data_IF_381454684570
#
_entry.id   IF_381454684570
#
_cell.length_a   1.000
_cell.length_b   1.000
_cell.length_c   1.000
_cell.angle_alpha   90.00
_cell.angle_beta   90.00
_cell.angle_gamma   90.00
#
_symmetry.space_group_name_H-M   'P 1'
#
loop_
_entity.id
_entity.type
_entity.pdbx_description
1 polymer ?
#
# COMPACT_ATOMS: atom_id res chain seq x y z
N UNK A 1 1.74 -24.18 -8.27
CA UNK A 1 1.22 -24.75 -9.90
C UNK A 1 0.42 -23.69 -10.40
N UNK A 2 1.19 -22.92 -11.18
CA UNK A 2 0.60 -21.97 -11.88
C UNK A 2 0.61 -22.24 -13.29
N UNK A 3 -0.61 -22.73 -13.87
CA UNK A 3 -0.76 -23.32 -15.39
C UNK A 3 -2.33 -23.02 -15.79
N UNK A 4 -2.11 -21.32 -16.23
CA UNK A 4 -3.49 -20.55 -16.14
C UNK A 4 -3.80 -19.48 -17.25
N UNK A 5 -2.57 -18.89 -17.35
CA UNK A 5 -2.31 -17.62 -17.39
C UNK A 5 -1.65 -17.51 -19.28
N UNK A 6 -1.38 -18.69 -19.98
CA UNK A 6 -0.68 -18.80 -20.14
C UNK A 6 -2.24 -19.13 -21.81
N UNK A 7 -2.57 -18.64 -22.63
CA UNK A 7 -3.90 -18.88 -23.58
C UNK A 7 -5.03 -17.65 -23.58
N UNK A 8 -4.43 -15.74 -23.08
CA UNK A 8 -5.10 -15.25 -23.14
C UNK A 8 -5.03 -14.45 -25.07
N UNK A 9 -5.54 -15.49 -25.93
CA UNK A 9 -5.19 -14.79 -27.27
C UNK A 9 -7.06 -15.17 -27.71
N UNK A 10 -7.58 -14.00 -28.17
CA UNK A 10 -8.39 -13.48 -29.06
C UNK A 10 -10.13 -13.43 -27.92
N UNK A 11 -10.73 -12.00 -28.01
CA UNK A 11 -11.47 -11.70 -28.95
C UNK A 11 -12.99 -11.85 -28.91
N UNK A 12 -13.80 -12.95 -27.99
CA UNK A 12 -15.23 -13.00 -27.83
C UNK A 12 -15.69 -12.82 -26.51
N UNK A 13 -15.20 -13.06 -25.86
CA UNK A 13 -16.14 -13.11 -24.56
C UNK A 13 -15.90 -12.06 -23.77
N UNK A 14 -15.67 -10.76 -23.74
CA UNK A 14 -15.64 -9.59 -23.01
C UNK A 14 -16.68 -8.58 -23.19
N UNK A 15 -17.76 -9.01 -24.55
CA UNK A 15 -18.70 -8.90 -24.90
C UNK A 15 -19.78 -8.54 -24.05
N UNK A 16 -20.15 -8.97 -22.65
CA UNK A 16 -20.55 -8.67 -21.01
C UNK A 16 -20.11 -7.82 -20.78
N UNK A 17 -19.70 -6.57 -20.69
CA UNK A 17 -19.73 -5.66 -20.17
C UNK A 17 -21.13 -5.25 -20.09
N UNK A 18 -22.11 -5.11 -18.87
CA UNK A 18 -23.17 -4.65 -18.60
C UNK A 18 -23.49 -2.96 -19.44
N UNK A 19 -23.94 -3.75 -20.70
CA UNK A 19 -24.73 -2.38 -21.84
C UNK A 19 -25.20 -1.54 -21.28
N UNK A 20 -25.91 -1.74 -20.00
CA UNK A 20 -26.96 -0.53 -18.99
C UNK A 20 -25.80 0.05 -17.73
N UNK A 21 -25.17 -0.71 -17.49
CA UNK A 21 -23.72 0.30 -16.69
C UNK A 21 -22.94 0.93 -17.63
N UNK A 22 -22.70 0.95 -18.63
CA UNK A 22 -21.99 1.54 -19.84
C UNK A 22 -23.04 2.67 -20.36
N UNK A 23 -24.10 2.38 -20.19
CA UNK A 23 -24.90 3.76 -20.80
C UNK A 23 -25.45 4.51 -19.91
N UNK A 24 -25.84 4.03 -18.87
CA UNK A 24 -26.23 4.83 -17.22
C UNK A 24 -24.72 5.45 -17.18
N UNK A 25 -23.79 5.33 -17.31
CA UNK A 25 -22.10 5.99 -17.16
C UNK A 25 -21.90 6.81 -17.70
N UNK A 26 -22.65 6.50 -19.10
CA UNK A 26 -22.58 7.07 -20.61
C UNK A 26 -23.22 9.10 -20.79
N UNK A 27 -24.64 8.43 -19.96
CA UNK A 27 -25.55 9.51 -19.84
C UNK A 27 -24.79 10.88 -18.63
N UNK A 28 -23.90 10.67 -17.98
CA UNK A 28 -23.43 11.82 -17.51
C UNK A 28 -22.63 12.27 -17.79
N UNK A 29 -22.54 13.76 -18.16
CA UNK A 29 -21.38 13.90 -18.83
C UNK A 29 -20.39 13.51 -19.42
N UNK A 30 -20.10 13.89 -20.37
CA UNK A 30 -18.63 13.65 -21.46
C UNK A 30 -16.69 12.63 -20.48
N UNK A 31 -17.39 12.07 -19.40
CA UNK A 31 -16.02 11.57 -18.75
C UNK A 31 -15.79 10.11 -19.44
N UNK A 32 -14.66 9.97 -19.48
CA UNK A 32 -13.77 8.47 -19.86
C UNK A 32 -14.14 7.47 -18.44
N UNK A 33 -14.87 6.73 -18.72
CA UNK A 33 -14.21 5.76 -17.82
C UNK A 33 -13.47 4.67 -17.83
N UNK A 34 -12.56 4.52 -16.44
CA UNK A 34 -11.61 3.34 -16.71
C UNK A 34 -12.55 2.35 -15.96
N UNK A 35 -12.04 1.11 -16.09
CA UNK A 35 -12.89 -0.39 -16.26
C UNK A 35 -11.56 -0.90 -15.60
N UNK A 36 -11.29 -1.67 -14.72
CA UNK A 36 -10.75 -2.67 -13.83
C UNK A 36 -11.48 -3.90 -13.43
N UNK A 37 -10.54 -5.12 -13.50
CA UNK A 37 -11.22 -6.27 -12.90
C UNK A 37 -10.21 -6.86 -11.75
N UNK A 38 -11.09 -7.29 -10.57
CA UNK A 38 -10.14 -8.25 -9.57
C UNK A 38 -10.78 -9.59 -10.39
N UNK A 39 -9.65 -10.77 -10.53
CA UNK A 39 -9.97 -12.11 -11.01
C UNK A 39 -9.48 -12.96 -9.89
N UNK A 40 -10.96 -13.60 -9.15
CA UNK A 40 -10.83 -13.87 -8.11
C UNK A 40 -10.90 -15.90 -8.25
N UNK A 41 -10.33 -16.49 -7.59
CA UNK A 41 -11.08 -18.07 -7.82
C UNK A 41 -12.53 -17.99 -6.91
N UNK A 42 -13.09 -19.12 -7.62
CA UNK A 42 -14.38 -19.45 -7.59
C UNK A 42 -14.43 -19.85 -6.27
N UNK A 43 -13.86 -20.41 -5.54
CA UNK A 43 -13.77 -20.73 -3.88
C UNK A 43 -13.75 -19.37 -3.15
N UNK A 44 -13.79 -18.26 -3.47
CA UNK A 44 -13.19 -17.23 -2.66
C UNK A 44 -14.99 -16.78 -2.81
N UNK A 45 -15.79 -16.52 -1.66
CA UNK A 45 -16.92 -16.15 -1.44
C UNK A 45 -17.69 -14.46 -1.93
N UNK A 46 -18.16 -13.78 -2.64
CA UNK A 46 -18.41 -12.56 -3.04
C UNK A 46 -18.64 -11.62 -2.06
N UNK A 47 -19.36 -12.15 -1.20
CA UNK A 47 -19.18 -11.70 0.64
C UNK A 47 -18.13 -11.45 1.36
N UNK A 48 -16.79 -12.19 0.73
CA UNK A 48 -15.54 -11.97 1.61
C UNK A 48 -15.12 -10.84 0.40
N UNK A 49 -15.35 -10.92 -0.80
CA UNK A 49 -14.91 -9.78 -1.32
C UNK A 49 -15.50 -8.10 -0.97
N UNK A 50 -16.48 -8.35 -1.05
CA UNK A 50 -17.61 -6.96 -0.06
C UNK A 50 -16.59 -6.73 0.95
N UNK A 51 -16.31 -7.59 1.86
CA UNK A 51 -15.81 -7.34 3.26
C UNK A 51 -14.70 -6.21 3.19
N UNK A 52 -14.37 -6.96 1.98
CA UNK A 52 -12.58 -6.48 2.05
C UNK A 52 -12.69 -4.95 1.70
N UNK A 53 -13.34 -4.92 0.51
CA UNK A 53 -13.35 -3.62 0.09
C UNK A 53 -14.46 -2.47 1.04
N UNK A 54 -15.36 -2.55 1.84
CA UNK A 54 -15.22 -1.96 2.90
C UNK A 54 -14.69 -1.88 4.28
N UNK A 55 -13.63 -3.20 4.26
CA UNK A 55 -12.58 -2.26 5.45
C UNK A 55 -11.81 -1.19 4.72
N UNK A 56 -11.47 -1.34 3.57
CA UNK A 56 -10.70 -0.46 2.79
C UNK A 56 -11.78 1.21 2.31
N UNK A 57 -12.47 0.80 2.21
CA UNK A 57 -13.71 1.66 2.40
C UNK A 57 -15.09 1.97 3.06
N UNK A 58 -14.47 2.29 4.18
CA UNK A 58 -15.53 2.27 5.74
C UNK A 58 -16.98 3.13 5.02
N UNK A 59 -16.88 3.93 3.86
CA UNK A 59 -18.32 4.68 3.38
C UNK A 59 -19.08 3.83 2.30
N UNK A 60 -18.63 2.38 1.99
CA UNK A 60 -19.02 1.89 0.95
C UNK A 60 -20.43 1.13 1.40
N UNK A 61 -21.22 1.64 0.26
CA UNK A 61 -22.83 1.53 0.63
C UNK A 61 -23.19 0.08 -0.52
N UNK A 62 -24.21 -0.34 -0.55
CA UNK A 62 -24.68 -1.67 -1.10
C UNK A 62 -25.80 -0.59 -2.38
N UNK A 63 -25.10 -0.99 -3.73
CA UNK A 63 -25.91 0.03 -4.69
C UNK A 63 -26.15 -0.52 -6.08
N UNK A 64 -27.87 -1.43 -5.68
CA UNK A 64 -28.67 -1.51 -7.09
C UNK A 64 -27.92 -3.03 -7.32
N UNK A 65 -27.42 -2.90 -8.49
CA UNK A 65 -27.54 -4.42 -9.39
C UNK A 65 -25.57 -4.67 -9.09
N UNK A 66 -25.02 -3.25 -9.06
CA UNK A 66 -23.77 -3.06 -7.90
C UNK A 66 -23.45 -3.63 -6.74
N UNK A 67 -22.61 -4.19 -6.26
CA UNK A 67 -22.49 -4.90 -5.48
C UNK A 67 -21.95 -4.14 -3.87
N UNK A 68 -21.80 -2.51 -4.92
CA UNK A 68 -20.41 -1.96 -3.77
C UNK A 68 -20.33 -0.67 -4.34
N UNK A 69 -21.19 0.62 -3.93
CA UNK A 69 -20.59 1.73 -4.67
C UNK A 69 -19.69 2.41 -3.28
N UNK A 70 -17.71 2.67 -3.77
CA UNK A 70 -16.94 2.70 -3.07
C UNK A 70 -16.49 4.33 -2.91
N UNK A 71 -17.15 5.24 -3.02
CA UNK A 71 -16.85 6.82 -3.05
C UNK A 71 -18.18 7.62 -4.32
N UNK A 72 -17.90 8.54 -4.56
CA UNK A 72 -19.27 9.18 -5.36
C UNK A 72 -19.48 9.02 -6.37
N UNK A 73 -18.26 8.25 -7.17
CA UNK A 73 -17.77 8.09 -8.52
C UNK A 73 -17.62 6.53 -8.81
N UNK A 74 -16.77 5.87 -8.16
CA UNK A 74 -16.47 4.46 -8.14
C UNK A 74 -17.93 3.49 -7.77
N UNK A 75 -17.46 2.67 -8.54
CA UNK A 75 -18.61 1.04 -8.08
C UNK A 75 -18.10 0.10 -8.18
N UNK A 76 -18.07 -1.23 -7.68
CA UNK A 76 -18.16 -2.42 -7.79
C UNK A 76 -18.67 -3.49 -8.06
N UNK A 77 -19.02 -4.01 -9.17
CA UNK A 77 -19.77 -4.95 -9.90
C UNK A 77 -19.19 -6.55 -9.77
N UNK A 78 -20.43 -7.28 -10.36
CA UNK A 78 -20.59 -8.68 -10.41
C UNK A 78 -21.13 -9.66 -9.05
N UNK A 79 -20.12 -10.63 -9.01
CA UNK A 79 -19.55 -11.23 -9.42
C UNK A 79 -20.07 -11.70 -11.10
N UNK A 80 -19.52 -11.85 -11.83
CA UNK A 80 -19.42 -12.34 -13.19
C UNK A 80 -18.49 -13.66 -13.21
N UNK A 81 -19.45 -14.62 -14.25
CA UNK A 81 -18.76 -15.74 -14.68
C UNK A 81 -17.68 -15.82 -15.60
N UNK A 82 -16.36 -15.91 -14.64
CA UNK A 82 -14.68 -15.88 -15.50
C UNK A 82 -14.52 -17.50 -16.17
N UNK A 83 -13.40 -17.93 -16.80
CA UNK A 83 -13.34 -18.74 -17.41
C UNK A 83 -12.54 -19.60 -16.26
N UNK A 84 -12.18 -20.74 -16.41
CA UNK A 84 -11.21 -21.70 -15.70
C UNK A 84 -11.65 -21.89 -14.30
N UNK A 85 -12.93 -21.81 -13.87
CA UNK A 85 -13.38 -21.35 -12.24
C UNK A 85 -13.08 -20.08 -11.72
N UNK A 86 -12.90 -19.31 -12.30
CA UNK A 86 -12.86 -17.66 -11.45
C UNK A 86 -14.12 -16.96 -11.60
N UNK A 87 -14.54 -15.98 -10.89
CA UNK A 87 -14.76 -14.94 -10.69
C UNK A 87 -14.32 -13.39 -10.67
N UNK A 88 -15.24 -12.61 -11.77
CA UNK A 88 -14.69 -11.50 -12.02
C UNK A 88 -15.39 -10.67 -11.42
N UNK A 89 -14.69 -9.46 -10.48
CA UNK A 89 -15.54 -7.94 -10.02
C UNK A 89 -14.84 -7.05 -10.69
N UNK A 90 -16.10 -6.27 -11.39
CA UNK A 90 -15.27 -5.09 -12.95
C UNK A 90 -15.91 -3.60 -11.42
N UNK A 91 -14.53 -3.31 -11.65
CA UNK A 91 -14.72 -1.69 -10.39
C UNK A 91 -14.79 -0.82 -11.97
N UNK A 92 -15.73 0.11 -11.32
CA UNK A 92 -15.79 1.60 -12.61
C UNK A 92 -15.79 2.52 -11.73
N UNK A 93 -14.77 3.30 -12.35
CA UNK A 93 -14.29 4.62 -12.15
C UNK A 93 -13.81 5.39 -12.72
N UNK A 94 -13.95 6.86 -12.70
CA UNK A 94 -14.01 7.93 -13.94
C UNK A 94 -12.33 7.73 -13.94
N UNK A 95 -11.46 7.93 -15.07
CA UNK A 95 -10.79 8.15 -15.78
C UNK A 95 -9.45 9.00 -14.93
N UNK A 96 -8.85 9.25 -13.87
CA UNK A 96 -8.18 10.11 -13.66
C UNK A 96 -6.56 10.06 -13.48
N UNK A 97 -6.03 10.70 -14.81
CA UNK A 97 -4.32 10.26 -15.05
C UNK A 97 -3.78 11.05 -14.85
N UNK A 98 -2.57 11.06 -14.39
CA UNK A 98 -1.39 11.83 -14.06
C UNK A 98 -0.19 11.61 -14.95
N UNK A 99 0.72 12.13 -14.76
CA UNK A 99 1.92 12.72 -15.51
C UNK A 99 2.16 10.69 -15.63
N UNK A 100 3.20 10.62 -16.38
CA UNK A 100 3.95 8.97 -16.77
C UNK A 100 4.87 8.88 -15.49
N UNK A 101 4.89 7.53 -14.79
CA UNK A 101 5.85 7.05 -14.41
C UNK A 101 7.70 7.22 -14.49
N UNK A 102 8.72 7.77 -13.64
CA UNK A 102 9.92 8.36 -13.89
C UNK A 102 9.95 6.72 -14.21
N UNK A 103 10.97 6.41 -14.94
CA UNK A 103 11.57 5.32 -14.98
C UNK A 103 12.52 4.96 -14.05
N UNK A 104 13.50 6.04 -13.63
CA UNK A 104 14.22 6.18 -12.62
C UNK A 104 13.95 5.38 -11.15
N UNK A 105 12.66 5.64 -10.88
CA UNK A 105 11.83 5.58 -9.85
C UNK A 105 11.47 4.27 -9.40
N UNK A 106 11.48 3.28 -8.40
CA UNK A 106 11.44 1.65 -8.21
C UNK A 106 9.82 1.45 -8.34
N UNK A 107 9.64 0.63 -8.91
CA UNK A 107 7.97 0.33 -9.16
C UNK A 107 7.57 -0.87 -7.78
N UNK A 108 7.44 0.04 -6.80
CA UNK A 108 6.97 -1.17 -5.71
C UNK A 108 5.67 -1.61 -5.67
N UNK A 109 4.79 -1.75 -6.31
CA UNK A 109 3.42 -2.27 -6.52
C UNK A 109 3.59 -2.93 -7.81
N UNK A 110 4.65 -2.23 -8.96
CA UNK A 110 4.20 -2.84 -10.59
C UNK A 110 2.84 -1.60 -11.07
N UNK A 111 2.93 -0.58 -10.51
CA UNK A 111 1.97 0.54 -11.10
C UNK A 111 2.55 1.11 -12.24
N UNK A 112 3.74 0.88 -12.47
CA UNK A 112 4.40 1.82 -13.32
C UNK A 112 4.10 1.03 -14.49
N UNK A 113 4.63 -0.25 -14.49
CA UNK A 113 4.40 -0.94 -15.58
C UNK A 113 2.87 -1.81 -16.15
N UNK A 114 1.76 -1.10 -14.83
CA UNK A 114 0.62 -1.24 -15.27
C UNK A 114 -0.42 -0.01 -15.75
N UNK A 115 0.29 1.41 -15.49
CA UNK A 115 -0.24 2.18 -15.97
C UNK A 115 1.21 2.99 -16.76
N UNK A 116 1.27 2.39 -18.16
CA UNK A 116 2.90 3.00 -18.64
C UNK A 116 2.32 4.56 -19.54
N UNK A 117 1.16 4.95 -19.64
CA UNK A 117 0.76 6.05 -20.36
C UNK A 117 -0.02 7.27 -19.56
N UNK A 118 0.48 7.24 -18.10
CA UNK A 118 -0.08 7.89 -17.02
C UNK A 118 -0.81 7.36 -15.95
N UNK A 119 0.05 7.22 -14.59
CA UNK A 119 -0.03 6.64 -13.38
C UNK A 119 -1.85 7.50 -13.19
N UNK A 120 -2.62 6.55 -12.43
CA UNK A 120 -3.99 6.70 -11.76
C UNK A 120 -3.89 7.77 -10.70
N UNK A 121 -4.54 8.70 -10.68
CA UNK A 121 -4.58 9.80 -9.62
C UNK A 121 -5.95 9.71 -8.77
N UNK A 122 -5.95 10.59 -7.36
CA UNK A 122 -7.16 10.65 -6.80
C UNK A 122 -8.14 9.19 -6.44
N UNK A 123 -8.94 9.60 -6.76
CA UNK A 123 -10.14 8.15 -6.60
C UNK A 123 -9.67 6.97 -7.23
N UNK A 124 -8.91 7.43 -8.32
CA UNK A 124 -9.03 5.96 -9.69
C UNK A 124 -7.74 5.52 -8.91
N UNK A 125 -6.33 6.10 -8.31
CA UNK A 125 -5.88 5.56 -7.74
C UNK A 125 -5.90 4.80 -6.04
N UNK A 126 -6.84 5.43 -5.69
CA UNK A 126 -7.36 5.28 -4.55
C UNK A 126 -8.06 3.24 -5.03
N UNK A 127 -8.60 3.34 -5.81
CA UNK A 127 -9.33 1.85 -5.83
C UNK A 127 -8.62 0.93 -6.63
N UNK A 128 -7.42 1.33 -7.33
CA UNK A 128 -6.71 0.33 -8.18
C UNK A 128 -5.54 -0.41 -6.59
N UNK A 129 -4.92 0.67 -5.84
CA UNK A 129 -4.64 0.38 -5.14
C UNK A 129 -5.39 -0.44 -3.89
N UNK A 130 -6.51 -0.54 -3.64
CA UNK A 130 -7.48 -1.36 -3.18
C UNK A 130 -7.82 -2.66 -3.83
N UNK A 131 -7.72 -2.67 -5.05
CA UNK A 131 -7.69 -3.29 -6.07
C UNK A 131 -6.66 -5.28 -5.63
N UNK A 132 -5.21 -3.87 -5.42
CA UNK A 132 -4.23 -4.96 -5.44
C UNK A 132 -3.77 -5.53 -3.85
N UNK A 133 -4.81 -4.57 -2.93
CA UNK A 133 -4.96 -5.19 -1.78
C UNK A 133 -5.34 -6.17 -1.56
N UNK A 134 -6.58 -6.23 -2.13
CA UNK A 134 -7.40 -7.39 -1.70
C UNK A 134 -7.11 -8.79 -2.74
N UNK A 135 -6.49 -8.36 -4.24
CA UNK A 135 -5.83 -9.42 -5.09
C UNK A 135 -4.71 -10.70 -4.05
N UNK A 136 -3.82 -9.37 -3.30
CA UNK A 136 -3.12 -9.90 -2.26
C UNK A 136 -3.43 -11.40 -1.40
N UNK A 137 -4.52 -10.57 -0.38
CA UNK A 137 -5.26 -10.90 0.44
C UNK A 137 -6.00 -12.21 -0.12
N UNK A 138 -6.24 -12.34 -1.30
CA UNK A 138 -6.78 -13.82 -1.56
C UNK A 138 -6.38 -14.45 -2.41
N UNK A 139 -5.49 -14.16 -2.78
CA UNK A 139 -4.54 -14.72 -3.92
C UNK A 139 -5.02 -14.41 -5.49
N UNK A 140 -5.58 -13.35 -5.81
CA UNK A 140 -6.34 -13.20 -7.50
C UNK A 140 -5.26 -12.31 -7.99
N UNK A 141 -5.74 -12.32 -9.07
CA UNK A 141 -5.03 -11.56 -10.13
C UNK A 141 -5.82 -10.36 -10.56
N UNK A 142 -5.38 -9.08 -11.26
CA UNK A 142 -5.84 -7.75 -11.22
C UNK A 142 -5.66 -7.63 -12.94
N UNK A 143 -6.98 -6.87 -13.40
CA UNK A 143 -6.62 -6.84 -14.79
C UNK A 143 -6.63 -4.83 -15.33
N UNK A 144 -5.96 -4.08 -15.20
CA UNK A 144 -6.01 -2.56 -14.94
C UNK A 144 -6.32 -2.16 -16.55
N UNK A 145 -6.97 -1.00 -16.65
CA UNK A 145 -7.63 -0.35 -17.96
C UNK A 145 -8.08 -1.19 -19.11
N UNK A 146 -8.86 -1.66 -18.80
CA UNK A 146 -9.42 -2.85 -20.18
C UNK A 146 -10.36 -1.59 -20.77
N UNK A 147 -10.05 -2.52 -21.96
CA UNK A 147 -10.31 -1.31 -22.99
C UNK A 147 -10.65 -2.62 -24.04
N UNK A 148 -11.17 -2.25 -25.26
CA UNK A 148 -11.02 -3.47 -26.38
C UNK A 148 -9.85 -4.01 -26.63
N UNK A 149 -8.59 -3.78 -26.02
CA UNK A 149 -7.39 -4.45 -26.63
C UNK A 149 -7.33 -5.61 -25.29
N UNK A 150 -8.14 -5.31 -23.96
CA UNK A 150 -8.13 -6.55 -22.87
C UNK A 150 -7.28 -6.45 -21.83
N UNK A 151 -6.56 -4.71 -21.55
CA UNK A 151 -6.24 -3.92 -20.41
C UNK A 151 -4.64 -5.02 -20.00
N UNK A 152 -3.85 -4.68 -19.00
CA UNK A 152 -2.90 -5.12 -18.32
C UNK A 152 -3.23 -5.87 -17.18
N UNK A 153 -2.55 -6.87 -17.40
CA UNK A 153 -2.51 -8.24 -16.22
C UNK A 153 -1.50 -8.36 -15.05
N UNK A 154 -1.54 -8.39 -14.20
CA UNK A 154 -0.96 -8.37 -12.52
C UNK A 154 -1.48 -9.38 -11.96
N UNK A 155 -0.71 -10.54 -11.35
CA UNK A 155 -0.62 -11.26 -9.95
C UNK A 155 0.50 -10.68 -9.65
N UNK A 156 -0.33 -9.89 -7.98
CA UNK A 156 0.54 -9.06 -6.93
C UNK A 156 0.93 -10.23 -6.33
N UNK A 157 2.18 -9.81 -5.92
CA UNK A 157 2.96 -10.74 -4.50
C UNK A 157 2.55 -10.25 -3.60
N UNK A 158 1.54 -11.81 -3.21
CA UNK A 158 0.73 -11.92 -1.70
C UNK A 158 1.83 -11.17 -0.30
N UNK A 159 2.87 -11.24 -0.48
CA UNK A 159 4.30 -11.24 0.11
C UNK A 159 5.10 -10.07 0.18
N UNK A 160 4.63 -9.33 -0.96
CA UNK A 160 5.14 -7.91 -1.11
C UNK A 160 5.36 -6.88 0.07
N UNK A 161 4.19 -6.80 0.88
CA UNK A 161 4.53 -5.91 2.00
C UNK A 161 3.53 -6.92 3.44
N UNK A 162 5.30 -7.20 4.05
CA UNK A 162 5.03 -8.03 5.39
C UNK A 162 5.00 -7.60 6.56
N UNK A 163 4.83 -5.82 6.42
CA UNK A 163 4.84 -4.67 7.50
C UNK A 163 3.29 -4.48 8.28
N UNK A 164 3.42 -4.87 8.96
CA UNK A 164 1.86 -4.61 10.16
C UNK A 164 1.77 -3.31 10.82
N UNK A 165 0.72 -3.19 11.03
CA UNK A 165 0.59 -1.68 12.05
C UNK A 165 -0.28 -2.03 13.02
N UNK A 166 -0.27 -1.54 14.11
CA UNK A 166 -1.14 -2.07 15.72
C UNK A 166 -1.52 -0.18 15.57
N UNK A 167 -2.30 -0.07 15.53
CA UNK A 167 -3.44 1.42 16.05
C UNK A 167 -4.06 0.92 17.37
N UNK A 168 -3.39 2.28 18.41
CA UNK A 168 -3.76 2.41 19.53
C UNK A 168 -3.93 3.69 19.98
N UNK A 169 -4.77 3.92 20.96
CA UNK A 169 -4.98 5.08 21.84
C UNK A 169 -3.75 5.65 22.74
N UNK A 170 -3.07 4.87 23.31
CA UNK A 170 -2.67 5.00 24.37
C UNK A 170 -0.79 5.25 23.79
N UNK A 171 -0.16 6.77 23.82
CA UNK A 171 1.69 6.63 23.83
C UNK A 171 1.98 6.42 24.63
N UNK A 172 2.89 5.36 24.36
CA UNK A 172 3.92 4.65 25.64
C UNK A 172 5.34 5.48 25.25
N UNK A 173 5.88 5.25 25.97
CA UNK A 173 7.67 5.73 25.68
C UNK A 173 8.80 4.88 25.39
N UNK A 174 9.46 5.73 24.42
CA UNK A 174 10.30 4.57 23.85
C UNK A 174 10.98 3.27 25.05
N UNK A 175 11.26 3.77 25.94
CA UNK A 175 12.25 3.07 27.03
C UNK A 175 10.97 1.63 27.42
N UNK A 176 9.55 1.76 27.58
CA UNK A 176 8.29 1.17 26.96
C UNK A 176 8.20 0.01 26.38
N UNK A 177 8.40 1.20 25.45
CA UNK A 177 8.60 0.26 23.77
C UNK A 177 9.65 -0.71 23.62
N UNK A 178 10.84 -0.26 23.92
CA UNK A 178 12.05 -1.50 23.95
C UNK A 178 11.47 -2.53 25.31
N UNK A 179 10.90 -2.40 26.18
CA UNK A 179 10.72 -3.11 27.00
C UNK A 179 9.83 -4.53 26.94
N UNK A 180 8.68 -3.97 26.29
CA UNK A 180 7.66 -4.17 25.09
C UNK A 180 8.18 -5.38 24.23
N UNK A 181 9.01 -4.99 22.91
CA UNK A 181 9.82 -5.32 22.31
C UNK A 181 10.91 -6.59 22.09
N UNK A 182 11.38 -6.27 23.69
CA UNK A 182 12.34 -7.21 24.49
C UNK A 182 11.70 -8.48 24.68
N UNK A 183 10.30 -8.08 24.98
CA UNK A 183 9.61 -9.72 25.48
C UNK A 183 9.57 -10.97 24.48
N UNK A 184 9.82 -10.18 23.72
CA UNK A 184 9.11 -10.88 21.94
C UNK A 184 10.84 -11.23 21.18
N UNK A 185 12.00 -10.35 21.13
CA UNK A 185 13.02 -10.18 20.83
C UNK A 185 14.31 -9.31 21.42
N UNK A 186 14.75 -10.10 22.28
CA UNK A 186 15.38 -9.95 23.21
C UNK A 186 17.12 -9.18 22.96
N UNK A 187 17.13 -8.94 21.15
CA UNK A 187 18.28 -8.46 20.87
C UNK A 187 17.55 -7.06 20.26
N UNK A 188 16.51 -6.26 20.64
CA UNK A 188 15.75 -5.16 20.56
C UNK A 188 16.88 -3.78 20.78
N UNK A 189 17.03 -3.15 20.47
CA UNK A 189 17.60 -1.14 20.80
C UNK A 189 17.21 -0.25 20.53
N UNK A 190 17.29 0.50 21.28
CA UNK A 190 17.18 1.79 21.41
C UNK A 190 18.21 2.73 20.08
N UNK A 191 17.90 3.04 18.61
CA UNK A 191 19.34 3.84 18.59
C UNK A 191 19.82 5.00 18.75
N UNK A 192 20.98 5.48 19.36
CA UNK A 192 21.58 6.10 19.34
C UNK A 192 21.35 7.58 18.48
N UNK A 193 20.71 8.68 19.34
CA UNK A 193 20.23 9.80 18.21
C UNK A 193 19.79 9.97 16.63
N UNK A 194 20.18 8.47 16.07
CA UNK A 194 20.09 8.49 14.82
C UNK A 194 18.34 8.41 14.36
N UNK A 195 17.72 9.69 13.95
CA UNK A 195 16.35 10.04 13.53
C UNK A 195 16.29 10.08 12.17
N UNK A 196 17.14 9.42 11.46
CA UNK A 196 17.49 9.33 10.20
C UNK A 196 15.79 8.73 9.46
N UNK A 197 15.43 8.00 9.96
CA UNK A 197 13.85 7.52 9.76
C UNK A 197 13.01 8.81 9.47
N UNK A 198 12.95 9.53 10.54
CA UNK A 198 12.43 10.79 10.48
C UNK A 198 11.97 11.42 8.96
N UNK A 199 13.16 11.44 8.37
CA UNK A 199 13.78 11.81 7.27
C UNK A 199 13.61 11.19 5.74
N UNK A 200 12.43 11.41 5.36
CA UNK A 200 12.32 11.07 4.10
C UNK A 200 13.31 12.14 3.29
N UNK A 201 14.59 11.68 2.89
CA UNK A 201 15.61 12.94 1.87
C UNK A 201 14.42 12.91 1.11
N UNK A 202 14.51 14.47 0.50
CA UNK A 202 13.69 14.86 -0.60
C UNK A 202 14.73 14.13 -1.95
N UNK A 203 14.30 13.61 -2.67
CA UNK A 203 15.05 13.28 -3.97
C UNK A 203 15.35 14.09 -4.39
N UNK A 204 16.93 14.15 -4.88
CA UNK A 204 17.76 15.21 -5.23
C UNK A 204 17.02 15.86 -6.18
N UNK A 205 16.13 16.54 -6.55
CA UNK A 205 15.82 17.16 -8.31
C UNK A 205 17.35 17.01 -8.65
N UNK A 206 17.16 16.78 -9.91
CA UNK A 206 18.33 16.96 -10.76
C UNK A 206 18.99 18.21 -11.02
N UNK A 207 19.90 18.70 -10.91
CA UNK A 207 21.09 19.18 -11.14
C UNK A 207 20.92 20.06 -12.26
N UNK A 208 20.07 21.09 -12.23
CA UNK A 208 19.75 22.02 -12.86
C UNK A 208 20.86 22.85 -13.12
N UNK A 209 21.90 23.18 -14.38
CA UNK A 209 22.40 23.73 -15.14
C UNK A 209 23.00 24.81 -14.34
N UNK A 210 22.96 25.43 -12.84
CA UNK A 210 22.67 26.60 -12.69
C UNK A 210 23.98 27.30 -12.36
N UNK A 211 23.94 28.48 -13.07
CA UNK A 211 25.34 29.50 -12.63
C UNK A 211 25.67 29.38 -11.35
N UNK A 212 26.93 29.64 -10.89
CA UNK A 212 27.93 29.23 -9.56
C UNK A 212 27.21 30.38 -8.68
N UNK A 213 26.46 31.71 -8.96
CA UNK A 213 25.75 32.50 -8.08
C UNK A 213 25.00 32.40 -7.61
N UNK A 214 23.57 31.43 -8.68
CA UNK A 214 22.43 30.61 -8.32
C UNK A 214 22.27 29.97 -7.26
N UNK A 215 23.72 28.89 -7.55
CA UNK A 215 23.72 27.51 -6.82
C UNK A 215 24.35 28.04 -5.28
N UNK A 216 25.04 29.12 -5.48
CA UNK A 216 25.45 29.79 -3.85
C UNK A 216 24.53 30.41 -3.00
N UNK A 217 23.56 31.15 -4.00
CA UNK A 217 22.20 31.71 -3.38
C UNK A 217 21.44 30.60 -3.10
N UNK A 218 21.08 29.66 -3.42
CA UNK A 218 20.17 28.51 -3.07
C UNK A 218 21.23 27.18 -1.92
N UNK A 219 22.39 27.09 -1.93
CA UNK A 219 23.05 26.31 -0.80
C UNK A 219 23.11 27.79 0.61
N UNK A 220 23.21 29.13 0.41
CA UNK A 220 23.09 29.61 1.36
C UNK A 220 21.72 30.02 2.01
N UNK A 221 20.10 29.81 1.12
CA UNK A 221 18.52 29.98 1.56
C UNK A 221 18.58 27.69 2.04
N UNK A 222 19.14 27.23 1.92
CA UNK A 222 19.57 25.87 2.15
C UNK A 222 20.03 25.69 3.67
N UNK A 223 21.22 26.14 3.30
CA UNK A 223 21.88 26.53 4.68
C UNK A 223 20.94 27.45 6.24
N UNK A 224 20.10 28.15 5.26
CA UNK A 224 19.51 29.14 6.84
C UNK A 224 18.21 27.99 7.16
N UNK A 225 17.04 27.47 6.33
CA UNK A 225 16.52 26.08 6.33
C UNK A 225 16.76 24.95 7.31
N UNK A 226 17.98 24.70 6.93
CA UNK A 226 18.54 23.34 7.93
C UNK A 226 19.20 23.91 8.93
N UNK A 227 19.57 25.52 9.24
CA UNK A 227 20.00 25.76 10.76
C UNK A 227 18.57 26.44 11.38
N UNK A 228 17.79 26.78 10.52
CA UNK A 228 16.31 26.89 11.41
C UNK A 228 15.79 25.58 11.69
N UNK A 229 15.69 24.56 11.11
CA UNK A 229 15.21 23.56 11.42
C UNK A 229 16.23 22.54 12.75
N UNK A 230 17.12 22.83 12.57
CA UNK A 230 18.19 22.53 13.49
C UNK A 230 17.61 22.84 15.00
N UNK A 231 17.12 24.13 15.16
CA UNK A 231 17.07 25.18 16.26
C UNK A 231 15.09 24.47 16.96
N UNK A 232 14.89 23.75 15.68
CA UNK A 232 13.07 22.40 15.43
C UNK A 232 13.41 20.99 16.03
N UNK A 233 14.96 20.75 16.00
CA UNK A 233 15.25 19.44 16.48
C UNK A 233 15.26 19.01 17.61
N UNK A 234 14.61 19.17 18.20
CA UNK A 234 14.17 18.52 19.35
C UNK A 234 13.25 17.26 19.06
N UNK A 235 13.97 16.07 19.48
CA UNK A 235 13.67 14.57 19.11
C UNK A 235 12.09 14.88 18.94
N UNK A 236 10.83 14.96 18.41
CA UNK A 236 9.28 14.56 18.29
C UNK A 236 9.17 13.57 19.68
N UNK A 237 8.52 14.02 20.86
CA UNK A 237 8.63 13.20 21.77
C UNK A 237 7.85 11.94 21.65
N UNK A 238 6.86 12.08 20.54
CA UNK A 238 5.87 11.50 19.72
C UNK A 238 6.08 10.48 18.62
N UNK A 239 7.53 10.94 18.12
CA UNK A 239 7.82 9.80 16.63
C UNK A 239 9.36 9.54 17.55
N UNK A 240 9.28 7.53 17.44
CA UNK A 240 10.36 6.96 17.49
C UNK A 240 10.24 5.93 17.23
N UNK A 241 11.74 5.30 17.48
CA UNK A 241 11.83 3.69 16.80
C UNK A 241 12.70 3.21 17.88
N UNK A 242 12.61 2.03 18.16
CA UNK A 242 13.15 0.35 18.37
C UNK A 242 13.32 -0.31 16.95
N UNK A 243 14.76 -0.40 17.27
CA UNK A 243 15.38 -1.46 15.87
C UNK A 243 15.67 -2.99 16.68
N UNK A 244 15.51 -4.18 15.77
CA UNK A 244 15.44 -5.96 16.00
C UNK A 244 16.44 -5.97 14.77
N UNK A 245 17.86 -6.53 15.35
CA UNK A 245 18.94 -6.96 14.09
C UNK A 245 18.72 -8.05 13.76
N UNK A 246 17.87 -8.33 12.22
CA UNK A 246 17.39 -9.86 11.93
C UNK A 246 18.50 -10.66 11.28
N UNK A 247 19.63 -10.48 9.96
CA UNK A 247 20.34 -11.39 9.55
C UNK A 247 21.27 -10.36 8.68
N UNK A 248 22.88 -10.16 9.07
CA UNK A 248 23.54 -9.36 8.20
C UNK A 248 23.37 -8.02 8.32
N UNK A 249 23.16 -6.94 7.61
CA UNK A 249 22.65 -5.86 7.97
C UNK A 249 21.47 -5.38 8.03
N UNK A 250 20.31 -6.34 7.60
CA UNK A 250 18.99 -6.11 7.67
C UNK A 250 18.38 -6.17 9.41
N UNK A 251 17.22 -5.21 9.70
CA UNK A 251 17.10 -5.44 10.60
C UNK A 251 14.92 -5.48 10.40
N UNK A 252 14.71 -5.52 11.71
CA UNK A 252 13.36 -4.81 11.89
C UNK A 252 13.17 -3.41 12.80
N UNK A 253 12.23 -2.44 11.85
CA UNK A 253 11.92 -1.35 12.63
C UNK A 253 10.78 -1.19 13.36
N UNK A 254 10.21 -0.64 14.57
CA UNK A 254 9.52 -0.60 15.46
C UNK A 254 8.48 0.71 15.49
N UNK A 255 8.25 1.56 14.21
CA UNK A 255 7.76 3.58 14.36
C UNK A 255 6.97 3.22 15.39
N UNK A 256 6.56 4.42 15.67
CA UNK A 256 6.22 5.13 16.66
C UNK A 256 5.63 6.51 16.15
N UNK A 257 4.37 6.92 15.40
CA UNK A 257 4.13 8.15 14.90
C UNK A 257 2.48 8.70 15.30
N UNK A 258 2.18 10.04 15.84
CA UNK A 258 1.00 10.35 15.53
C UNK A 258 0.13 9.62 14.25
N UNK A 259 -1.14 9.15 14.56
CA UNK A 259 -2.22 9.02 13.14
C UNK A 259 -2.23 10.45 12.51
N UNK A 260 -2.49 11.30 12.51
CA UNK A 260 -2.58 12.87 12.21
C UNK A 260 -1.28 12.81 10.85
N UNK A 261 -0.38 12.06 11.57
CA UNK A 261 1.36 12.61 10.70
C UNK A 261 1.42 11.28 9.33
N UNK A 262 0.14 10.56 9.08
CA UNK A 262 0.40 9.41 8.03
C UNK A 262 -0.26 9.76 6.83
N UNK A 263 0.33 10.41 5.81
CA UNK A 263 0.64 10.64 4.15
C UNK A 263 -0.05 9.41 3.51
N UNK A 264 -1.10 9.54 2.96
CA UNK A 264 -1.36 8.15 2.30
C UNK A 264 -1.37 6.67 3.03
N UNK A 265 -1.25 6.78 3.60
CA UNK A 265 -1.89 5.51 4.86
C UNK A 265 -3.39 5.53 4.76
N UNK A 266 -3.95 4.43 4.03
CA UNK A 266 -5.47 4.25 3.97
C UNK A 266 -6.04 4.06 5.47
N UNK A 267 -6.68 4.62 5.89
CA UNK A 267 -7.53 4.76 7.08
C UNK A 267 -7.06 4.08 8.49
N UNK A 268 -7.07 4.11 9.47
CA UNK A 268 -7.51 4.10 10.43
C UNK A 268 -8.49 3.38 11.30
N UNK A 269 -8.79 1.93 11.57
CA UNK A 269 -9.88 0.94 11.40
C UNK A 269 -10.45 1.30 12.62
N UNK A 270 -9.80 2.11 13.95
CA UNK A 270 -10.97 2.06 14.21
C UNK A 270 -10.54 4.33 14.81
N UNK A 271 -11.64 4.79 14.72
CA UNK A 271 -11.98 6.23 15.24
C UNK A 271 -11.63 6.59 16.72
N UNK A 272 -11.00 5.78 17.46
CA UNK A 272 -10.14 6.01 18.29
C UNK A 272 -8.86 5.53 18.99
N UNK A 273 -8.15 5.11 17.61
CA UNK A 273 -6.78 5.00 17.93
C UNK A 273 -6.61 6.61 17.40
N UNK A 274 -5.13 6.89 18.02
CA UNK A 274 -4.05 8.65 18.06
C UNK A 274 -3.04 7.93 17.63
N UNK A 275 -2.55 6.49 18.03
CA UNK A 275 -0.97 6.36 17.57
C UNK A 275 -1.05 4.93 16.31
N UNK A 276 -0.01 5.22 15.81
CA UNK A 276 0.49 4.14 14.61
C UNK A 276 1.51 3.40 15.48
N UNK A 277 1.87 2.28 15.00
CA UNK A 277 3.07 1.74 16.17
C UNK A 277 3.12 0.42 14.53
N UNK A 278 4.10 1.05 13.66
CA UNK A 278 4.92 0.38 12.32
C UNK A 278 5.57 -0.76 12.44
N UNK A 279 5.09 -1.77 12.59
CA UNK A 279 6.61 -3.09 12.78
C UNK A 279 6.79 -3.53 11.20
N UNK A 280 7.81 -2.86 10.65
CA UNK A 280 8.15 -2.83 9.20
C UNK A 280 9.48 -3.77 9.20
N UNK A 281 10.12 -4.51 7.77
CA UNK A 281 11.23 -5.10 7.40
C UNK A 281 12.20 -4.15 6.99
N UNK A 282 13.27 -3.48 7.20
CA UNK A 282 14.22 -2.80 6.56
C UNK A 282 15.13 -3.67 6.02
N UNK A 283 15.13 -4.62 4.56
CA UNK A 283 16.29 -4.93 4.06
C UNK A 283 17.71 -4.00 4.22
N UNK A 284 18.75 -5.19 3.97
CA UNK A 284 20.31 -4.69 4.22
C UNK A 284 20.01 -3.55 3.03
N UNK A 285 19.66 -3.55 1.68
CA UNK A 285 19.01 -2.36 0.71
C UNK A 285 17.60 -2.28 0.58
N UNK A 286 17.78 -0.91 0.38
CA UNK A 286 15.99 -0.14 0.49
C UNK A 286 15.31 -0.80 -0.90
N UNK A 287 16.11 -1.06 -2.21
CA UNK A 287 15.24 -1.22 -2.99
C UNK A 287 14.73 -2.69 -3.23
N UNK A 288 14.81 -3.48 -1.99
CA UNK A 288 14.24 -4.55 -2.00
C UNK A 288 13.18 -4.35 -1.57
N UNK A 289 12.92 -3.66 -0.29
CA UNK A 289 11.22 -3.12 0.01
C UNK A 289 10.40 -2.73 -0.89
N UNK A 290 10.99 -2.19 -2.16
CA UNK A 290 10.38 -0.98 -3.20
C UNK A 290 10.40 -2.21 -4.24
N UNK A 291 10.74 -3.35 -4.45
CA UNK A 291 10.09 -4.66 -5.66
C UNK A 291 9.48 -5.43 -4.86
N UNK A 292 8.85 -6.06 -6.22
CA UNK A 292 8.31 -7.22 -6.04
C UNK A 292 9.45 -8.52 -6.94
N UNK A 293 10.45 -8.53 -7.16
CA UNK A 293 11.06 -9.16 -7.77
C UNK A 293 12.67 -9.09 -6.95
N UNK A 294 11.99 -10.17 -6.01
CA UNK A 294 13.28 -10.42 -4.63
C UNK A 294 14.08 -11.91 -5.11
N UNK A 295 15.37 -12.06 -5.17
CA UNK A 295 16.16 -12.79 -5.61
C UNK A 295 15.44 -14.44 -4.07
N UNK A 296 16.10 -15.47 -3.96
CA UNK A 296 15.95 -16.54 -3.14
C UNK A 296 16.45 -16.20 -1.75
N UNK A 297 17.33 -15.47 -1.33
CA UNK A 297 18.02 -15.66 -0.16
C UNK A 297 17.43 -14.41 0.25
N UNK A 298 16.74 -13.04 -0.11
CA UNK A 298 16.15 -11.96 0.12
C UNK A 298 14.03 -12.73 0.21
N UNK A 299 13.81 -13.99 -0.56
CA UNK A 299 12.55 -14.08 -0.14
C UNK A 299 12.69 -14.74 1.10
N UNK A 300 13.85 -15.57 1.24
CA UNK A 300 13.61 -16.62 3.01
C UNK A 300 14.21 -15.27 3.74
N UNK A 301 14.60 -14.38 3.60
CA UNK A 301 14.62 -13.26 4.74
C UNK A 301 13.56 -12.55 4.72
N UNK A 302 12.84 -12.13 4.10
CA UNK A 302 11.37 -11.58 4.03
C UNK A 302 10.21 -12.54 4.76
N UNK A 303 10.61 -14.06 4.45
CA UNK A 303 9.40 -15.28 5.12
C UNK A 303 9.95 -15.03 6.74
N UNK A 304 11.84 -15.08 7.09
CA UNK A 304 11.72 -14.90 8.61
C UNK A 304 11.17 -13.51 9.29
N UNK A 305 11.40 -12.44 8.88
CA UNK A 305 11.05 -11.12 9.17
C UNK A 305 9.61 -11.13 9.26
N UNK A 306 8.50 -11.36 8.31
CA UNK A 306 6.93 -12.06 9.04
C UNK A 306 6.87 -12.63 10.42
N UNK A 307 7.64 -13.76 10.69
CA UNK A 307 7.41 -14.89 11.89
C UNK A 307 7.17 -13.47 12.78
N UNK A 308 8.90 -13.26 12.46
CA UNK A 308 8.97 -11.43 14.09
C UNK A 308 8.04 -10.75 13.64
N UNK A 309 7.83 -10.05 12.60
CA UNK A 309 6.82 -8.93 12.89
C UNK A 309 5.50 -9.60 13.25
N UNK A 310 5.03 -10.24 12.75
CA UNK A 310 3.18 -11.53 13.55
C UNK A 310 3.84 -11.28 14.76
N UNK A 311 5.00 -11.60 15.74
CA UNK A 311 5.16 -12.09 17.24
C UNK A 311 5.19 -11.06 17.74
N UNK A 312 6.08 -9.23 17.46
CA UNK A 312 5.92 -8.52 17.63
C UNK A 312 4.75 -7.63 18.05
N UNK A 313 4.03 -7.95 16.86
CA UNK A 313 2.57 -6.90 17.28
C UNK A 313 1.63 -7.53 17.55
N UNK A 314 1.48 -8.92 17.27
CA UNK A 314 0.41 -9.49 18.54
C UNK A 314 0.95 -9.40 20.10
N UNK A 315 2.47 -9.02 20.19
CA UNK A 315 2.41 -8.81 21.39
C UNK A 315 1.51 -7.62 21.83
N UNK A 316 2.39 -6.49 20.86
CA UNK A 316 1.81 -5.02 21.12
C UNK A 316 0.57 -4.82 21.18
N UNK A 317 -0.13 -5.25 20.22
CA UNK A 317 -1.89 -5.23 19.98
C UNK A 317 -2.48 -5.78 21.31
N UNK A 318 -1.65 -6.71 21.82
CA UNK A 318 -2.27 -7.50 23.40
C UNK A 318 -2.12 -6.47 24.24
N UNK A 319 -0.69 -6.01 24.57
CA UNK A 319 0.00 -5.03 25.03
C UNK A 319 -1.33 -3.61 25.72
N UNK A 320 -1.41 -3.15 24.46
CA UNK A 320 -1.93 -1.81 24.07
C UNK A 320 -3.44 -1.64 23.56
N UNK A 321 -4.14 -2.88 23.69
CA UNK A 321 -5.07 -3.00 23.49
C UNK A 321 -5.93 -2.87 22.11
N UNK A 322 -4.94 -2.56 21.31
CA UNK A 322 -4.76 -2.17 19.54
C UNK A 322 -5.23 -3.05 18.53
N UNK A 323 -5.83 -2.19 17.34
CA UNK A 323 -6.09 -3.36 16.49
C UNK A 323 -5.19 -3.28 15.26
N UNK A 324 -5.04 -4.83 14.99
CA UNK A 324 -4.02 -4.32 13.75
C UNK A 324 -4.62 -4.66 12.14
N UNK A 325 -3.74 -3.75 11.50
CA UNK A 325 -3.58 -3.67 9.66
C UNK A 325 -2.44 -4.67 9.45
N UNK A 326 -2.86 -5.25 8.15
CA UNK A 326 -1.33 -4.92 7.37
C UNK A 326 -1.09 -3.41 6.82
N UNK A 327 0.04 -2.93 5.71
CA UNK A 327 0.56 -2.45 5.08
C UNK A 327 -0.44 -1.25 3.80
N UNK A 328 -1.61 -2.69 3.77
CA UNK A 328 -2.66 -2.46 2.95
C UNK A 328 -3.76 -1.66 3.57
N UNK A 329 -3.90 -1.43 4.75
CA UNK A 329 -4.95 -1.18 5.55
C UNK A 329 -6.11 -2.21 5.77
N UNK A 330 -5.66 -3.28 5.34
CA UNK A 330 -6.66 -5.25 6.09
C UNK A 330 -6.26 -4.99 6.96
N UNK A 331 -7.40 -5.50 7.77
CA UNK A 331 -7.50 -6.18 9.33
C UNK A 331 -6.51 -7.54 9.12
N UNK A 332 -6.01 -7.62 10.33
CA UNK A 332 -4.95 -8.55 10.05
C UNK A 332 -5.67 -9.33 11.82
N UNK A 333 -5.97 -10.84 11.90
CA UNK A 333 -6.11 -11.45 12.81
C UNK A 333 -4.71 -11.58 13.91
N UNK A 334 -4.61 -10.93 15.06
CA UNK A 334 -3.46 -11.00 15.87
C UNK A 334 -3.03 -12.34 16.36
#
# INVERSE_FOLDING_TARGET
MVAGLHGWEHHEEFSSVDERALADARQAEEVMLAFHVLVAPVQVSPEHVDRLFRELFPAAEPFGEARLRLGDAAALHGPLAGRGGTRLFQLVVPAQRGERPDPDLPDADGLYRLFPAGMPEDQELDVVLALLAVARRIGAGVIVDVDASGGCAVVPDPDARVDLIVWAAPLISAAELLSQVRHVEPRAYLPADDLSFLYREPQSAPEADLRPADRAALHEQAWRIDAAAVGLNQPDPERFEVRVPLTGDSLLGVYVYPVQDIDGVRHCPSGLARYCYEVAWQPARDIYRFTDQVDEPMRLEREMAKNHIRAIVTHLAAALGGVTTNADGLRVDG
#
